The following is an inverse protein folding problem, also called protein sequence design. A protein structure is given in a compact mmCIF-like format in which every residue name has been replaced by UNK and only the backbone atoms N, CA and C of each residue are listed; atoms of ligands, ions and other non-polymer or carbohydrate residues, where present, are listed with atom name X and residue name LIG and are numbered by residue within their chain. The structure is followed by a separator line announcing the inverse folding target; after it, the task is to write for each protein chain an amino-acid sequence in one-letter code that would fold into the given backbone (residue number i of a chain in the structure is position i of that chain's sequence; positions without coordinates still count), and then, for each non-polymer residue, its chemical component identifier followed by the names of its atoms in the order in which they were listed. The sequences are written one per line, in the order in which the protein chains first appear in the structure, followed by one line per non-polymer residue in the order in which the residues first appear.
data_IF_602476248880
#
_entry.id   IF_602476248880
#
_cell.length_a   1.000
_cell.length_b   1.000
_cell.length_c   1.000
_cell.angle_alpha   90.00
_cell.angle_beta   90.00
_cell.angle_gamma   90.00
#
_symmetry.space_group_name_H-M   'P 1'
#
loop_
_entity.id
_entity.type
_entity.pdbx_description
1 polymer ?
#
# COMPACT_ATOMS: atom_id res chain seq x y z
N UNK A 1 2.58 -10.53 5.15
CA UNK A 1 2.20 -10.03 6.17
C UNK A 1 0.99 -9.15 6.19
N UNK A 2 0.34 -9.25 6.49
CA UNK A 2 -1.57 -8.34 6.55
C UNK A 2 -0.90 -6.64 6.40
N UNK A 3 -0.58 -6.11 5.00
CA UNK A 3 0.11 -4.92 4.35
C UNK A 3 -1.01 -3.87 5.32
N UNK A 4 -2.25 -4.04 5.32
CA UNK A 4 -3.38 -3.31 5.24
C UNK A 4 -3.35 -2.86 6.98
N UNK A 5 -2.75 -3.99 7.82
CA UNK A 5 -3.14 -3.72 9.11
C UNK A 5 -1.79 -3.07 9.68
N UNK A 6 -0.58 -3.34 8.95
CA UNK A 6 1.13 -2.41 9.16
C UNK A 6 0.60 -1.46 8.56
N UNK A 7 -0.25 -0.45 7.53
CA UNK A 7 -0.42 0.80 7.52
C UNK A 7 -1.01 1.28 8.65
N UNK A 8 -1.75 0.93 9.30
CA UNK A 8 -2.39 1.89 10.52
C UNK A 8 -0.63 2.14 11.65
N UNK A 9 0.07 1.84 11.05
CA UNK A 9 1.40 2.09 12.29
C UNK A 9 2.14 3.60 11.62
N UNK A 10 1.98 3.69 10.73
CA UNK A 10 2.49 4.82 9.99
C UNK A 10 1.86 5.94 9.93
N UNK A 11 2.37 7.07 10.82
CA UNK A 11 2.38 8.22 11.47
C UNK A 11 2.76 9.47 11.09
N UNK A 12 3.93 9.20 10.34
CA UNK A 12 4.91 10.11 10.01
C UNK A 12 5.70 10.09 8.64
N UNK A 13 6.55 10.22 8.26
CA UNK A 13 7.29 10.55 7.22
C UNK A 13 8.46 9.43 7.48
N UNK A 14 8.79 9.06 8.76
CA UNK A 14 9.65 8.02 8.77
C UNK A 14 9.33 6.40 8.65
N UNK A 15 8.08 6.45 9.42
CA UNK A 15 7.41 5.09 9.45
C UNK A 15 6.64 4.93 8.38
N UNK A 16 6.77 5.80 7.38
CA UNK A 16 6.42 5.55 5.98
C UNK A 16 7.53 4.79 5.10
N UNK A 17 8.43 5.43 5.33
CA UNK A 17 9.77 5.03 4.60
C UNK A 17 9.93 3.37 5.29
N UNK A 18 10.00 3.06 6.42
CA UNK A 18 10.09 1.68 6.90
C UNK A 18 9.26 0.78 6.77
N UNK A 19 7.68 1.03 6.05
CA UNK A 19 6.45 0.59 5.99
C UNK A 19 7.06 0.18 4.49
N UNK A 20 7.30 1.07 3.52
CA UNK A 20 7.31 0.67 2.22
C UNK A 20 9.21 -0.04 1.64
N UNK A 21 9.81 -0.15 2.61
CA UNK A 21 10.95 -1.30 3.06
C UNK A 21 10.03 -2.55 3.42
N UNK A 22 9.52 -2.28 4.04
CA UNK A 22 8.96 -3.87 4.38
C UNK A 22 8.23 -4.41 3.56
N UNK A 23 7.11 -3.25 2.76
CA UNK A 23 6.62 -4.09 1.52
C UNK A 23 7.43 -4.75 0.23
N UNK A 24 8.44 -4.03 0.08
CA UNK A 24 9.85 -4.59 -0.44
C UNK A 24 10.56 -5.79 -0.28
N UNK A 25 10.38 -5.84 1.04
CA UNK A 25 11.20 -6.97 1.92
C UNK A 25 10.48 -8.26 2.10
N UNK A 26 9.00 -8.26 2.02
CA UNK A 26 7.77 -9.75 1.71
C UNK A 26 7.42 -9.46 0.35
N UNK A 27 7.71 -8.46 -0.78
CA UNK A 27 7.72 -9.08 -2.06
C UNK A 27 8.33 -9.79 -2.29
N UNK A 28 10.16 -9.67 -2.08
CA UNK A 28 11.41 -10.28 -2.10
C UNK A 28 11.92 -11.72 -1.38
N UNK A 29 10.91 -11.91 -0.34
CA UNK A 29 10.65 -13.01 0.71
C UNK A 29 10.08 -14.04 -0.09
N UNK A 30 9.45 -14.08 -1.17
CA UNK A 30 8.62 -14.71 -2.35
C UNK A 30 7.49 -15.49 -1.56
N UNK A 31 7.19 -14.80 -0.54
CA UNK A 31 5.96 -16.19 0.32
C UNK A 31 4.49 -16.01 -0.54
N UNK A 32 4.47 -15.48 -1.64
CA UNK A 32 3.08 -15.89 -2.57
C UNK A 32 2.08 -14.75 -1.69
N UNK A 33 2.65 -13.79 -0.88
CA UNK A 33 1.64 -13.15 0.10
C UNK A 33 0.98 -11.99 -1.10
N UNK A 34 1.82 -11.42 -2.54
CA UNK A 34 1.36 -10.40 -3.24
C UNK A 34 0.36 -10.85 -4.69
N UNK A 35 -0.79 -10.39 -4.46
CA UNK A 35 -1.58 -11.17 -5.72
C UNK A 35 -1.54 -10.16 -7.06
N UNK A 36 -0.70 -9.07 -6.71
CA UNK A 36 0.18 -8.27 -7.95
C UNK A 36 1.72 -8.05 -7.90
N UNK A 37 2.17 -9.24 -7.71
CA UNK A 37 4.01 -9.52 -7.89
C UNK A 37 4.91 -8.58 -8.78
N UNK A 38 3.83 -7.89 -10.04
CA UNK A 38 4.65 -7.31 -10.29
C UNK A 38 4.48 -5.72 -10.59
N UNK A 39 5.65 -4.73 -11.22
CA UNK A 39 4.74 -3.38 -10.89
C UNK A 39 3.79 -2.71 -11.78
N UNK A 40 3.72 -3.75 -12.61
CA UNK A 40 2.43 -3.18 -13.55
C UNK A 40 1.33 -3.41 -13.26
N UNK A 41 1.10 -4.97 -12.86
CA UNK A 41 -0.09 -4.92 -11.74
C UNK A 41 -0.26 -4.27 -10.72
N UNK A 42 0.52 -3.96 -10.16
CA UNK A 42 0.57 -3.18 -8.89
C UNK A 42 0.56 -1.46 -8.69
N UNK A 43 0.74 -1.28 -9.99
CA UNK A 43 0.08 0.31 -10.66
C UNK A 43 -1.31 0.17 -10.82
N UNK A 44 -1.41 -0.57 -11.99
CA UNK A 44 -2.82 -0.86 -12.00
C UNK A 44 -3.84 -0.61 -11.25
N UNK A 45 -3.43 -1.70 -10.00
CA UNK A 45 -4.26 -1.82 -8.70
C UNK A 45 -4.40 -0.43 -7.94
N UNK A 46 -3.18 0.81 -7.63
CA UNK A 46 -2.73 1.31 -7.06
C UNK A 46 -4.35 2.11 -7.54
N UNK A 47 -4.02 2.26 -9.06
CA UNK A 47 -4.57 3.16 -10.21
C UNK A 47 -6.83 3.38 -9.52
N UNK A 48 -7.12 1.93 -9.82
CA UNK A 48 -8.32 1.51 -9.07
C UNK A 48 -8.18 1.99 -7.94
N UNK A 49 -8.00 1.13 -6.98
CA UNK A 49 -7.74 2.10 -5.33
C UNK A 49 -7.86 3.48 -4.97
N UNK A 50 -7.34 4.08 -6.04
CA UNK A 50 -7.83 5.74 -6.32
C UNK A 50 -8.54 6.44 -6.60
N UNK A 51 -9.11 5.47 -7.46
CA UNK A 51 -10.42 6.13 -8.59
C UNK A 51 -11.65 5.95 -8.00
N UNK A 52 -12.11 5.06 -6.92
CA UNK A 52 -12.95 3.99 -6.61
C UNK A 52 -13.09 4.18 -4.77
N UNK A 53 -12.02 4.68 -4.27
CA UNK A 53 -11.88 5.07 -2.73
C UNK A 53 -12.68 6.73 -2.59
N UNK A 54 -13.40 6.73 -1.39
CA UNK A 54 -13.90 8.38 -1.05
C UNK A 54 -12.66 9.14 -0.75
N UNK A 55 -11.08 8.50 -0.85
CA UNK A 55 -10.35 9.28 -0.87
C UNK A 55 -10.30 10.66 -1.85
N UNK A 56 -10.89 10.86 -2.88
CA UNK A 56 -11.48 11.77 -3.61
C UNK A 56 -11.94 12.89 -2.92
N UNK A 57 -12.76 12.93 -2.08
CA UNK A 57 -13.18 13.94 -0.58
C UNK A 57 -11.69 14.47 0.34
N UNK A 58 -10.84 13.97 0.22
CA UNK A 58 -9.94 13.85 1.59
C UNK A 58 -9.40 15.18 0.86
N UNK A 59 -9.47 16.51 1.85
CA UNK A 59 -8.60 17.90 1.56
C UNK A 59 -6.88 17.44 1.91
N UNK A 60 -6.44 16.80 2.86
CA UNK A 60 -5.30 16.83 2.52
C UNK A 60 -4.84 15.06 3.36
N UNK A 61 -3.95 14.40 2.27
CA UNK A 61 -3.71 13.14 2.54
C UNK A 61 -3.18 12.45 4.13
N UNK A 62 -3.42 11.95 4.93
CA UNK A 62 -2.37 11.38 6.22
C UNK A 62 -1.43 10.61 6.00
N UNK A 63 -0.58 10.62 6.31
CA UNK A 63 0.76 9.10 6.10
C UNK A 63 -0.02 7.83 5.50
N UNK A 64 -0.76 7.56 6.98
CA UNK A 64 -1.58 6.10 7.11
C UNK A 64 -2.76 6.37 5.96
N UNK A 65 -3.02 7.08 5.29
CA UNK A 65 -3.91 7.14 3.94
C UNK A 65 -3.24 6.15 3.17
N UNK A 66 -1.98 7.17 3.02
CA UNK A 66 -0.68 6.52 1.54
C UNK A 66 -0.32 5.37 2.14
N UNK A 67 0.14 4.86 3.32
CA UNK A 67 0.16 3.49 3.60
C UNK A 67 -1.06 2.55 3.17
N UNK A 68 -2.07 3.06 3.62
CA UNK A 68 -3.39 2.29 2.69
C UNK A 68 -3.72 1.91 1.99
N UNK A 69 -3.06 3.03 0.87
CA UNK A 69 -3.47 2.70 -0.55
C UNK A 69 -2.41 2.08 -1.43
N UNK A 70 -1.12 1.95 -0.81
CA UNK A 70 0.13 1.46 -1.02
C UNK A 70 -0.03 -0.08 -0.95
N UNK A 71 -0.56 -0.82 0.59
CA UNK A 71 -1.39 -1.90 1.21
C UNK A 71 -2.27 -2.45 0.51
N UNK A 72 -3.30 -1.97 0.13
CA UNK A 72 -4.43 -2.12 -1.06
C UNK A 72 -3.90 -2.65 -2.58
N UNK A 73 -3.04 -1.98 -3.12
CA UNK A 73 -2.57 -2.26 -4.25
C UNK A 73 -1.63 -3.41 -4.28
N UNK A 74 -0.95 -3.76 -3.46
CA UNK A 74 -0.50 -5.01 -2.85
C UNK A 74 -1.21 -6.46 -3.40
N UNK A 75 -2.57 -6.16 -2.42
CA UNK A 75 -3.14 -7.29 -2.37
C UNK A 75 -4.67 -7.81 -2.86
N UNK A 76 -5.16 -6.37 -3.51
CA UNK A 76 -6.18 -6.34 -4.15
C UNK A 76 -6.21 -6.31 -5.97
N UNK A 77 -6.77 -6.89 -6.85
CA UNK A 77 -6.42 -7.46 -8.36
C UNK A 77 -7.59 -5.82 -8.89
#
# INVERSE_FOLDING_TARGET
MNMIESARRVTDRESLVEFVREMRDDLNSGDGSWENPTLERFLDALAAWCSESSAAEVVAPSWTLVAEMLGAASLYE
#
